data_IF_847747803198
#
_entry.id   IF_847747803198
#
_cell.length_a   1.000
_cell.length_b   1.000
_cell.length_c   1.000
_cell.angle_alpha   90.00
_cell.angle_beta   90.00
_cell.angle_gamma   90.00
#
_symmetry.space_group_name_H-M   'P 1'
#
loop_
_entity.id
_entity.type
_entity.pdbx_description
1 polymer ?
#
# COMPACT_ATOMS: atom_id res chain seq x y z
N UNK A 1 -7.24 2.63 0.78
CA UNK A 1 -6.37 2.03 -0.11
C UNK A 1 -6.45 0.25 0.38
N UNK A 2 -6.05 -0.41 1.00
CA UNK A 2 -6.36 -1.63 1.25
C UNK A 2 -7.24 -2.27 0.53
N UNK A 3 -8.98 -1.51 0.88
CA UNK A 3 -9.85 -2.18 -0.21
C UNK A 3 -9.72 -2.48 -1.15
N UNK A 4 -9.14 -1.41 -2.04
CA UNK A 4 -9.02 -1.03 -3.53
C UNK A 4 -8.13 -1.98 -3.93
N UNK A 5 -6.95 -2.13 -2.90
CA UNK A 5 -6.21 -3.35 -3.51
C UNK A 5 -6.37 -4.61 -3.34
N UNK A 6 -7.49 -5.13 -2.90
CA UNK A 6 -8.38 -6.59 -2.85
C UNK A 6 -7.49 -6.82 -1.09
N UNK A 7 -7.21 -6.43 -0.23
CA UNK A 7 -6.77 -6.40 0.54
C UNK A 7 -7.27 -6.40 2.29
N UNK A 8 -6.85 -7.42 2.76
CA UNK A 8 -8.04 -7.05 4.17
C UNK A 8 -6.87 -6.70 5.50
N UNK A 9 -7.16 -6.33 6.45
CA UNK A 9 -6.06 -5.59 7.45
C UNK A 9 -6.63 -6.77 8.42
N UNK A 10 -5.32 -7.55 8.74
CA UNK A 10 -5.22 -8.16 10.31
C UNK A 10 -4.79 -8.19 10.99
N UNK A 11 -4.01 -6.90 11.34
CA UNK A 11 -3.07 -5.57 12.30
C UNK A 11 -2.97 -4.48 11.71
N UNK A 12 -2.41 -3.69 12.56
CA UNK A 12 -2.03 -2.79 12.79
C UNK A 12 -0.20 -2.13 13.23
N UNK A 13 0.32 -1.71 12.31
CA UNK A 13 2.64 -1.44 12.76
C UNK A 13 2.69 -0.03 12.69
N UNK A 14 3.51 0.11 13.16
CA UNK A 14 4.60 1.52 13.02
C UNK A 14 4.16 2.92 14.06
N UNK A 15 4.37 3.77 14.12
CA UNK A 15 4.38 4.99 15.08
C UNK A 15 2.63 4.94 15.11
N UNK A 16 2.07 5.11 16.28
CA UNK A 16 0.50 5.51 16.00
C UNK A 16 -0.74 4.32 15.55
N UNK A 17 0.29 3.27 15.08
CA UNK A 17 -0.56 2.47 14.68
C UNK A 17 -1.25 2.87 12.99
N UNK A 18 -0.40 3.86 12.22
CA UNK A 18 -1.07 4.13 11.17
C UNK A 18 -0.56 3.44 10.09
N UNK A 19 0.46 2.19 10.10
CA UNK A 19 0.54 1.36 8.75
C UNK A 19 -0.34 0.44 8.97
N UNK A 20 -0.70 -0.52 8.22
CA UNK A 20 -1.63 -1.66 8.12
C UNK A 20 -0.81 -2.87 7.95
N UNK A 21 -1.49 -4.07 8.42
CA UNK A 21 -0.70 -5.56 8.02
C UNK A 21 -1.81 -6.51 7.68
N UNK A 22 -1.72 -7.00 6.71
CA UNK A 22 -2.73 -7.96 6.64
C UNK A 22 -2.63 -8.87 5.12
N UNK A 23 -3.04 -9.45 4.71
CA UNK A 23 -3.17 -10.51 3.36
C UNK A 23 -4.66 -9.96 2.31
N UNK A 24 -4.57 -11.07 1.30
CA UNK A 24 -5.27 -11.09 0.33
C UNK A 24 -7.26 -10.92 0.74
N UNK A 25 -8.13 -10.53 0.34
CA UNK A 25 -9.62 -10.81 1.39
C UNK A 25 -9.91 -12.20 0.86
N UNK A 26 -9.50 -12.86 -0.83
CA UNK A 26 -10.15 -14.59 -1.07
C UNK A 26 -8.89 -15.23 -0.07
N UNK A 27 -8.03 -14.74 0.83
CA UNK A 27 -6.70 -15.31 1.77
C UNK A 27 -5.96 -16.29 0.70
N UNK A 28 -5.71 -16.39 -0.85
CA UNK A 28 -4.79 -16.32 -1.82
C UNK A 28 -3.32 -16.09 -1.13
N UNK A 29 -2.04 -16.50 -1.65
CA UNK A 29 -1.02 -15.93 -1.64
C UNK A 29 -1.02 -15.33 -3.10
N UNK A 30 -0.15 -14.23 -3.55
CA UNK A 30 0.25 -13.38 -4.80
C UNK A 30 1.72 -14.65 -5.02
N UNK A 31 2.05 -15.14 -5.86
CA UNK A 31 2.78 -16.25 -6.56
C UNK A 31 4.40 -15.30 -6.24
N UNK A 32 4.18 -13.96 -6.78
CA UNK A 32 5.41 -13.42 -6.99
C UNK A 32 5.75 -11.90 -6.62
N UNK A 33 6.35 -11.34 -6.79
CA UNK A 33 6.62 -9.73 -6.68
C UNK A 33 5.89 -8.91 -7.81
N UNK A 34 6.06 -9.68 -8.94
CA UNK A 34 5.87 -9.34 -10.46
C UNK A 34 4.49 -9.22 -10.19
N UNK A 35 3.83 -10.39 -9.82
CA UNK A 35 2.19 -10.81 -10.36
C UNK A 35 1.69 -9.46 -9.11
N UNK A 36 2.07 -9.23 -7.41
CA UNK A 36 1.43 -8.19 -6.82
C UNK A 36 1.78 -6.79 -7.62
N UNK A 37 2.80 -6.07 -8.48
CA UNK A 37 3.19 -5.06 -8.49
C UNK A 37 2.87 -5.07 -9.79
N UNK A 38 2.02 -5.75 -10.97
CA UNK A 38 0.96 -5.99 -11.75
C UNK A 38 -0.45 -5.71 -11.45
N UNK A 39 -1.10 -6.22 -10.44
CA UNK A 39 -1.87 -5.86 -9.57
C UNK A 39 -1.93 -4.62 -9.06
N UNK A 40 -0.41 -3.94 -8.73
CA UNK A 40 -0.64 -2.43 -8.09
C UNK A 40 -1.06 -1.19 -9.18
N UNK A 41 -0.35 -1.89 -10.19
CA UNK A 41 -0.16 -0.97 -11.93
C UNK A 41 -1.79 -0.84 -12.30
N UNK A 42 -2.27 -1.59 -12.08
CA UNK A 42 -3.56 -2.17 -12.60
C UNK A 42 -4.53 -1.64 -12.32
N UNK A 43 -4.39 -1.23 -10.57
CA UNK A 43 -5.67 -0.91 -9.70
C UNK A 43 -5.81 0.53 -9.63
N UNK A 44 -3.97 0.84 -9.69
CA UNK A 44 -3.25 2.17 -9.42
C UNK A 44 -3.65 3.31 -10.95
N UNK A 45 -3.34 2.62 -11.99
CA UNK A 45 -3.16 3.05 -13.32
C UNK A 45 -2.23 3.68 -13.34
N UNK A 46 -1.12 3.13 -12.91
CA UNK A 46 0.19 4.32 -12.80
C UNK A 46 1.60 3.00 -12.95
N UNK A 47 2.70 3.08 -13.59
CA UNK A 47 3.77 2.22 -13.23
C UNK A 47 4.24 2.45 -11.89
N UNK A 48 4.78 1.62 -11.25
CA UNK A 48 4.96 1.10 -9.76
C UNK A 48 6.11 0.69 -9.84
N UNK A 49 7.19 1.78 -9.40
CA UNK A 49 8.56 1.14 -8.84
C UNK A 49 9.00 0.39 -7.83
N UNK A 50 9.25 -1.28 -8.11
CA UNK A 50 9.48 -2.18 -6.71
C UNK A 50 11.20 -2.58 -6.71
N UNK A 51 11.26 -2.54 -5.58
CA UNK A 51 12.39 -3.36 -5.35
C UNK A 51 12.76 -4.70 -4.23
N UNK A 52 13.68 -5.39 -4.30
CA UNK A 52 13.95 -6.47 -3.34
C UNK A 52 13.18 -7.79 -3.99
N UNK A 53 13.59 -9.05 -3.39
CA UNK A 53 13.15 -10.33 -3.49
C UNK A 53 12.15 -10.77 -2.79
N UNK A 54 10.51 -10.88 -2.56
CA UNK A 54 10.43 -11.77 -2.04
C UNK A 54 10.37 -12.87 -1.92
N UNK A 55 10.36 -13.61 -0.78
CA UNK A 55 10.18 -15.06 -1.00
C UNK A 55 9.05 -15.78 -2.23
N UNK A 56 9.39 -16.96 -2.15
CA UNK A 56 7.84 -17.25 -3.28
C UNK A 56 6.56 -16.82 -3.64
N UNK A 57 6.29 -17.11 -2.66
CA UNK A 57 4.75 -16.63 -2.06
C UNK A 57 4.81 -15.45 -1.44
N UNK A 58 3.89 -14.42 -1.42
CA UNK A 58 3.45 -13.26 -0.63
C UNK A 58 1.75 -13.63 -0.18
N UNK A 59 2.23 -13.79 1.29
CA UNK A 59 0.63 -14.19 2.26
C UNK A 59 0.68 -12.76 2.68
N UNK A 60 2.01 -12.28 3.08
CA UNK A 60 1.68 -11.32 4.39
C UNK A 60 2.17 -10.10 3.98
N UNK A 61 1.09 -8.86 3.95
CA UNK A 61 1.55 -7.49 3.06
C UNK A 61 1.24 -6.40 4.34
N UNK A 62 1.92 -5.61 3.94
CA UNK A 62 2.04 -4.60 5.04
C UNK A 62 1.79 -3.24 4.05
N UNK A 63 1.29 -2.12 4.58
CA UNK A 63 0.67 -1.05 3.37
C UNK A 63 0.59 0.24 4.72
N UNK A 64 1.03 1.65 3.75
CA UNK A 64 0.77 2.73 4.73
C UNK A 64 0.94 3.86 3.25
N UNK A 65 -0.36 4.74 2.91
CA UNK A 65 -0.09 6.03 2.07
C UNK A 65 0.77 6.48 1.84
N UNK A 66 0.93 7.57 0.83
CA UNK A 66 1.65 8.53 0.75
C UNK A 66 3.04 8.47 1.34
N UNK A 67 3.90 9.01 1.68
CA UNK A 67 5.37 9.27 2.32
C UNK A 67 5.84 8.62 3.07
N UNK A 68 5.25 7.18 3.41
CA UNK A 68 5.88 6.31 4.36
C UNK A 68 6.57 5.37 4.26
N UNK A 69 7.72 5.61 3.28
CA UNK A 69 9.06 4.80 3.28
C UNK A 69 10.07 5.00 4.51
N UNK A 70 9.79 5.45 5.64
CA UNK A 70 10.49 5.59 7.18
C UNK A 70 9.81 4.09 7.63
N UNK A 71 8.15 3.71 7.67
CA UNK A 71 7.88 2.30 8.13
C UNK A 71 8.29 1.43 7.64
N UNK A 72 9.12 1.43 6.89
CA UNK A 72 9.52 0.35 6.05
C UNK A 72 10.23 -1.17 7.32
N UNK A 73 11.38 -0.44 8.32
CA UNK A 73 11.36 -1.33 9.49
C UNK A 73 10.49 -2.34 10.27
N UNK A 74 9.91 -0.87 10.51
CA UNK A 74 8.41 -1.61 11.60
C UNK A 74 7.79 -2.47 10.55
N UNK A 75 7.41 -2.66 9.41
CA UNK A 75 6.38 -3.23 8.80
C UNK A 75 7.54 -4.80 8.44
N UNK A 76 8.66 -4.97 8.33
CA UNK A 76 9.30 -5.88 8.74
C UNK A 76 9.31 -6.59 10.16
N UNK A 77 9.94 -6.02 10.92
CA UNK A 77 9.32 -5.92 11.90
C UNK A 77 8.22 -7.12 12.80
N UNK A 78 7.46 -6.70 11.51
CA UNK A 78 5.94 -7.04 11.45
C UNK A 78 5.43 -8.54 10.96
N UNK A 79 6.50 -8.92 10.05
CA UNK A 79 6.67 -9.94 9.27
C UNK A 79 6.32 -9.84 8.01
N UNK A 80 6.21 -8.84 7.14
CA UNK A 80 5.84 -8.68 6.64
C UNK A 80 6.88 -9.26 4.99
N UNK A 81 6.21 -10.07 4.43
CA UNK A 81 6.84 -10.04 3.01
C UNK A 81 6.92 -9.24 1.61
N UNK A 82 5.78 -8.42 1.91
CA UNK A 82 5.86 -7.41 0.77
C UNK A 82 5.85 -6.08 1.61
N UNK A 83 5.76 -4.59 1.04
CA UNK A 83 5.51 -3.56 1.55
C UNK A 83 4.81 -2.45 0.12
N UNK A 84 3.76 -1.98 0.99
CA UNK A 84 3.24 -1.07 -0.21
C UNK A 84 3.06 0.30 0.01
N UNK A 85 3.68 1.72 0.20
CA UNK A 85 3.92 2.34 0.20
C UNK A 85 3.57 3.82 -1.53
N UNK A 86 3.93 5.00 -0.92
CA UNK A 86 3.86 5.92 -1.93
C UNK A 86 5.08 6.40 -2.74
N UNK A 87 6.16 6.44 -1.83
CA UNK A 87 7.66 6.68 -1.95
C UNK A 87 8.62 5.61 -2.16
N UNK A 88 9.56 5.93 -2.37
CA UNK A 88 11.00 5.08 -1.84
C UNK A 88 12.25 6.05 -1.35
N UNK A 89 12.97 5.82 -0.92
CA UNK A 89 14.12 6.37 -1.03
C UNK A 89 15.56 5.71 -0.85
N UNK A 90 16.90 5.66 -1.04
CA UNK A 90 18.05 4.99 -1.21
C UNK A 90 18.43 3.63 -0.14
N UNK A 91 18.20 4.12 1.23
CA UNK A 91 18.35 3.08 2.73
C UNK A 91 16.76 2.02 2.51
N UNK A 92 15.72 2.32 1.69
CA UNK A 92 15.00 1.09 1.15
C UNK A 92 15.08 0.51 0.36
N UNK A 93 15.88 0.35 -0.72
CA UNK A 93 16.02 0.11 -1.48
C UNK A 93 17.37 -1.23 -1.20
N UNK A 94 18.31 -0.74 -0.42
CA UNK A 94 19.09 -2.21 0.48
C UNK A 94 18.34 -2.68 1.22
N UNK A 95 17.76 -1.94 2.30
CA UNK A 95 17.13 -2.71 3.29
C UNK A 95 15.98 -4.48 2.41
N UNK A 96 15.46 -3.85 1.11
CA UNK A 96 14.56 -4.57 0.88
C UNK A 96 15.11 -5.97 0.08
N UNK A 97 16.51 -5.21 -0.55
CA UNK A 97 17.28 -6.52 -1.00
C UNK A 97 17.64 -7.75 0.01
N UNK A 98 18.49 -6.90 1.56
CA UNK A 98 19.02 -7.59 2.25
C UNK A 98 18.17 -8.43 3.62
N UNK A 99 16.74 -7.65 3.29
CA UNK A 99 15.77 -8.65 4.75
C UNK A 99 14.72 -9.42 3.55
N UNK A 100 15.18 -9.74 2.76
CA UNK A 100 13.82 -10.56 1.45
C UNK A 100 12.67 -9.92 1.65
N UNK A 101 12.70 -8.99 1.61
CA UNK A 101 11.11 -8.00 1.77
C UNK A 101 10.65 -7.34 0.40
N UNK A 102 9.56 -7.88 -0.14
CA UNK A 102 9.59 -6.56 -1.30
C UNK A 102 8.98 -5.08 -1.02
N UNK A 103 9.85 -4.18 -1.65
CA UNK A 103 9.24 -3.23 -1.39
C UNK A 103 8.46 -2.24 -2.59
N UNK A 104 7.34 -2.00 -2.61
CA UNK A 104 6.70 -1.21 -4.02
C UNK A 104 6.36 0.84 -3.36
N UNK A 105 7.00 1.19 -4.54
CA UNK A 105 6.55 2.76 -4.19
C UNK A 105 5.56 2.80 -5.45
N UNK A 106 4.26 2.92 -5.22
CA UNK A 106 3.07 3.24 -5.92
C UNK A 106 2.80 4.84 -6.30
N UNK A 107 3.41 5.48 -5.81
CA UNK A 107 3.11 7.18 -6.16
C UNK A 107 2.05 7.85 -4.71
N UNK A 108 2.80 8.90 -4.37
CA UNK A 108 2.29 9.60 -2.94
C UNK A 108 0.87 9.94 -3.40
N UNK A 109 0.67 10.80 -4.39
CA UNK A 109 -0.97 10.85 -4.30
C UNK A 109 -1.84 9.54 -5.19
N UNK A 110 -0.96 8.80 -5.51
CA UNK A 110 -1.66 7.61 -6.11
C UNK A 110 -2.33 6.78 -4.87
N UNK A 111 -1.61 6.50 -4.10
CA UNK A 111 -1.90 5.95 -2.54
C UNK A 111 -2.92 6.67 -1.71
N UNK A 112 -2.64 7.92 -1.57
CA UNK A 112 -3.34 9.01 -0.34
C UNK A 112 -4.49 9.12 -1.54
N UNK A 113 -5.07 9.47 -2.49
CA UNK A 113 -6.50 9.88 -3.22
C UNK A 113 -7.51 9.14 -2.58
N UNK A 114 -7.99 8.36 -2.22
CA UNK A 114 -8.65 6.88 -1.67
C UNK A 114 -9.68 7.92 -0.07
N UNK A 115 -8.84 8.27 0.78
CA UNK A 115 -9.30 9.07 1.85
C UNK A 115 -10.00 10.00 1.92
N UNK A 116 -9.90 10.93 1.20
CA UNK A 116 -10.94 12.39 1.27
C UNK A 116 -12.06 11.56 0.77
N UNK A 117 -12.14 11.36 -0.60
CA UNK A 117 -13.61 10.80 -1.55
C UNK A 117 -14.90 10.09 0.20
N UNK A 118 -13.84 9.10 0.38
CA UNK A 118 -14.42 7.97 1.15
C UNK A 118 -15.36 8.69 2.27
N UNK A 119 -14.30 9.57 3.05
CA UNK A 119 -14.59 10.30 4.08
C UNK A 119 -16.08 11.41 3.74
N UNK A 120 -15.85 12.12 2.48
CA UNK A 120 -16.95 12.89 2.02
C UNK A 120 -17.95 12.20 1.85
N UNK A 121 -18.06 11.02 0.93
CA UNK A 121 -19.23 10.01 1.07
C UNK A 121 -19.59 9.81 2.38
N UNK A 122 -18.96 9.48 3.37
CA UNK A 122 -19.64 9.12 4.47
C UNK A 122 -20.33 10.23 5.09
N UNK A 123 -19.71 11.76 5.43
CA UNK A 123 -20.30 12.89 5.65
C UNK A 123 -21.74 12.71 4.80
N UNK A 124 -21.69 13.17 3.57
CA UNK A 124 -22.59 13.45 2.70
C UNK A 124 -23.98 12.02 3.25
N UNK A 125 -23.46 11.11 3.69
CA UNK A 125 -24.72 9.95 3.78
C UNK A 125 -25.31 10.23 5.08
N UNK A 126 -24.41 11.05 6.45
CA UNK A 126 -24.94 10.92 7.50
C UNK A 126 -25.58 12.16 7.35
N UNK A 127 -25.31 13.62 7.00
CA UNK A 127 -26.23 14.83 6.91
C UNK A 127 -27.31 14.93 5.39
N UNK A 128 -27.37 14.12 5.00
CA UNK A 128 -28.09 14.35 3.39
C UNK A 128 -27.86 15.40 2.64
N UNK A 129 -26.10 15.56 2.75
CA UNK A 129 -26.10 16.49 1.32
C UNK A 129 -25.31 16.25 0.24
N UNK A 130 -24.82 16.72 -1.10
CA UNK A 130 -24.20 16.37 -1.83
C UNK A 130 -23.04 16.70 -1.76
N UNK A 131 -22.15 15.52 -2.42
CA UNK A 131 -20.41 15.51 -2.76
C UNK A 131 -19.96 15.55 -3.84
N UNK A 132 -18.71 16.27 -3.82
CA UNK A 132 -18.18 15.81 -5.30
C UNK A 132 -16.57 15.73 -4.96
N UNK A 133 -16.08 15.00 -6.28
CA UNK A 133 -14.29 14.81 -5.85
C UNK A 133 -13.65 15.26 -7.40
N UNK A 134 -13.19 15.87 -7.01
CA UNK A 134 -12.42 16.98 -7.78
C UNK A 134 -10.92 15.70 -8.43
N UNK A 135 -10.94 15.19 -9.12
CA UNK A 135 -9.65 14.51 -9.58
C UNK A 135 -8.93 15.17 -10.50
N UNK A 136 -7.39 15.67 -9.93
CA UNK A 136 -7.04 16.29 -10.59
C UNK A 136 -5.95 15.79 -10.68
N UNK A 137 -5.01 15.09 -11.86
CA UNK A 137 -3.78 14.58 -12.29
C UNK A 137 -2.41 15.04 -11.79
N UNK A 138 -1.38 14.02 -10.97
CA UNK A 138 -0.81 14.46 -10.03
C UNK A 138 0.42 13.53 -10.33
N UNK A 139 1.82 13.64 -11.11
CA UNK A 139 2.54 12.30 -11.27
C UNK A 139 3.24 11.80 -9.97
N UNK A 140 3.53 12.58 -8.67
CA UNK A 140 3.92 12.17 -7.60
C UNK A 140 2.95 10.94 -6.83
#
# INVERSE_FOLDING_TARGET
>A
LGQRLGLVATGRFGEQDLGFIGQRIDGEAFADADVLAWQLEHVLNRPVTYVGQAPVAIEKIAWCTGGAQGYFESAIAAGAQAFITGEISEPQAHLARECGVAFFACGHHATERYGAPALAAHVAAQLGIEHEFIDIDNPA
#
